data_IF_312764629780
#
_entry.id   IF_312764629780
#
_cell.length_a   1.000
_cell.length_b   1.000
_cell.length_c   1.000
_cell.angle_alpha   90.00
_cell.angle_beta   90.00
_cell.angle_gamma   90.00
#
_symmetry.space_group_name_H-M   'P 1'
#
loop_
_entity.id
_entity.type
_entity.pdbx_description
1 polymer ?
#
# COMPACT_ATOMS: atom_id res chain seq x y z
N UNK A 1 18.69 13.22 5.22
CA UNK A 1 17.60 13.56 4.98
C UNK A 1 16.99 12.08 4.82
N UNK A 2 15.84 11.64 5.97
CA UNK A 2 15.42 10.43 5.72
C UNK A 2 14.71 10.38 4.61
N UNK A 3 14.52 9.08 4.21
CA UNK A 3 13.24 8.65 3.17
C UNK A 3 12.25 8.39 2.88
N UNK A 4 11.28 9.03 4.11
CA UNK A 4 10.04 8.76 4.49
C UNK A 4 9.58 9.88 4.23
N UNK A 5 10.48 11.11 3.98
CA UNK A 5 9.97 12.87 3.36
C UNK A 5 9.38 13.05 2.38
N UNK A 6 10.04 11.89 1.62
CA UNK A 6 9.81 11.88 -0.13
C UNK A 6 8.35 12.06 -0.60
N UNK A 7 7.53 11.15 0.26
CA UNK A 7 5.94 11.53 0.13
C UNK A 7 5.21 12.18 0.21
N UNK A 8 4.56 13.02 -1.09
CA UNK A 8 3.81 14.06 -0.58
C UNK A 8 2.19 13.55 -0.37
N UNK A 9 2.09 13.99 0.88
CA UNK A 9 0.53 13.64 1.50
C UNK A 9 -0.35 12.82 0.37
N UNK A 10 -0.81 13.62 -0.55
CA UNK A 10 -1.92 13.54 -1.57
C UNK A 10 -0.66 11.98 -2.20
N UNK A 11 0.03 11.62 -2.32
CA UNK A 11 0.43 9.92 -2.50
C UNK A 11 -0.47 8.94 -1.59
N UNK A 12 -0.23 9.75 -0.04
CA UNK A 12 -0.72 8.63 1.00
C UNK A 12 -2.25 8.60 0.82
N UNK A 13 -2.83 9.87 0.63
CA UNK A 13 -4.37 9.75 0.71
C UNK A 13 -5.01 9.35 -0.76
N UNK A 14 -3.92 9.00 -2.00
CA UNK A 14 -4.38 8.38 -3.16
C UNK A 14 -4.28 6.94 -3.16
N UNK A 15 -3.24 6.48 -2.19
CA UNK A 15 -3.21 5.00 -1.48
C UNK A 15 -4.36 4.40 -1.01
N UNK A 16 -4.05 5.17 0.31
CA UNK A 16 -5.52 5.27 0.97
C UNK A 16 -6.83 5.29 0.59
N UNK A 17 -7.48 5.86 -0.69
CA UNK A 17 -8.84 5.71 -1.34
C UNK A 17 -8.67 4.41 -2.18
N UNK A 18 -7.60 4.10 -3.13
CA UNK A 18 -7.66 2.98 -3.62
C UNK A 18 -7.56 1.96 -2.94
N UNK A 19 -6.98 1.52 -1.66
CA UNK A 19 -7.12 0.50 -1.31
C UNK A 19 -8.67 0.86 -0.25
N UNK A 20 -9.53 1.88 -0.07
CA UNK A 20 -10.99 1.68 0.40
C UNK A 20 -12.07 1.37 -0.66
N UNK A 21 -11.34 1.94 -1.94
CA UNK A 21 -12.46 1.69 -3.39
C UNK A 21 -11.79 0.47 -4.09
N UNK A 22 -11.14 -0.24 -3.41
CA UNK A 22 -10.35 -1.46 -4.08
C UNK A 22 -9.50 -2.30 -2.94
N UNK A 23 -10.44 -2.83 -2.31
CA UNK A 23 -9.98 -3.80 -1.12
C UNK A 23 -9.64 -5.12 -1.79
N UNK A 24 -9.94 -5.66 -3.46
CA UNK A 24 -9.39 -6.56 -4.25
C UNK A 24 -8.07 -6.33 -4.77
N UNK A 25 -7.26 -5.03 -4.61
CA UNK A 25 -6.10 -4.62 -4.96
C UNK A 25 -4.88 -5.31 -4.32
N UNK A 26 -4.17 -5.89 -4.92
CA UNK A 26 -2.86 -6.30 -4.56
C UNK A 26 -2.00 -5.54 -4.43
N UNK A 27 -0.89 -5.69 -3.18
CA UNK A 27 -0.03 -4.61 -2.88
C UNK A 27 0.63 -4.33 -4.45
N UNK A 28 1.10 -5.14 -5.33
CA UNK A 28 1.78 -4.92 -6.45
C UNK A 28 0.66 -4.03 -7.58
N UNK A 29 -0.40 -4.49 -8.00
CA UNK A 29 -1.63 -3.61 -7.97
C UNK A 29 -1.77 -1.72 -7.64
N UNK A 30 -1.43 -1.80 -6.54
CA UNK A 30 -1.58 -0.68 -6.20
C UNK A 30 -0.28 -0.08 -6.29
N UNK A 31 1.06 -0.58 -5.96
CA UNK A 31 2.56 -0.39 -6.71
C UNK A 31 2.82 0.27 -7.98
N UNK A 32 1.58 -0.68 -8.89
CA UNK A 32 1.65 -0.10 -10.52
C UNK A 32 0.71 0.93 -10.49
N UNK A 33 -0.13 1.44 -9.80
CA UNK A 33 -1.09 2.43 -10.26
C UNK A 33 -0.44 3.67 -9.76
N UNK A 34 0.45 3.45 -8.65
CA UNK A 34 1.45 4.74 -7.78
C UNK A 34 2.25 4.62 -8.96
N UNK A 35 3.27 4.25 -9.51
CA UNK A 35 4.54 3.73 -10.34
C UNK A 35 4.96 3.91 -9.08
N UNK A 36 5.10 3.37 -8.05
CA UNK A 36 5.88 2.40 -6.60
C UNK A 36 6.16 1.19 -6.76
N UNK A 37 7.31 1.03 -6.16
CA UNK A 37 7.87 -0.07 -5.94
C UNK A 37 6.50 -0.77 -4.48
N UNK A 38 6.44 -2.36 -4.38
CA UNK A 38 5.81 -2.86 -4.02
C UNK A 38 6.53 -2.79 -2.29
N UNK A 39 7.53 -2.33 -2.31
CA UNK A 39 8.62 -2.30 -0.77
C UNK A 39 8.15 -1.02 -0.64
N UNK A 40 8.22 0.30 -0.92
CA UNK A 40 7.70 1.45 -0.81
C UNK A 40 6.45 1.53 -0.46
N UNK A 41 5.25 1.08 -0.94
CA UNK A 41 4.20 0.82 -0.79
C UNK A 41 3.77 0.11 0.47
N UNK A 42 4.36 -0.82 0.81
CA UNK A 42 4.32 -1.77 2.02
C UNK A 42 4.80 -0.90 3.10
N UNK A 43 6.19 -0.09 2.71
CA UNK A 43 6.62 0.36 4.20
C UNK A 43 5.58 1.87 4.19
N UNK A 44 5.16 2.58 3.00
CA UNK A 44 3.95 3.38 3.63
C UNK A 44 2.54 2.75 4.55
N UNK A 45 2.59 1.58 3.92
CA UNK A 45 0.95 1.04 4.44
C UNK A 45 1.45 1.11 5.81
N UNK A 46 2.59 -0.03 6.51
CA UNK A 46 3.10 -0.08 7.53
C UNK A 46 3.35 1.12 8.44
N UNK A 47 3.88 1.97 7.65
CA UNK A 47 4.15 3.33 8.78
C UNK A 47 2.92 4.38 8.87
N UNK A 48 2.17 4.63 7.70
CA UNK A 48 1.11 5.73 7.71
C UNK A 48 -0.69 4.66 8.33
N UNK A 49 -0.29 3.57 8.65
CA UNK A 49 -1.31 2.32 9.43
C UNK A 49 -2.76 2.59 8.40
N UNK A 50 -2.21 2.67 7.25
CA UNK A 50 -3.70 2.14 6.64
C UNK A 50 -4.09 0.79 6.09
N UNK A 51 -5.56 1.45 5.66
CA UNK A 51 -7.01 0.16 5.95
C UNK A 51 -6.47 -0.45 4.72
N UNK A 52 -5.35 -0.90 4.61
CA UNK A 52 -5.24 -1.81 3.58
C UNK A 52 -5.67 -3.47 3.62
N UNK A 53 -6.43 -4.06 3.10
CA UNK A 53 -6.86 -5.67 3.75
C UNK A 53 -5.39 -6.27 2.81
N UNK A 54 -5.15 -7.00 4.09
CA UNK A 54 -3.71 -7.76 3.39
C UNK A 54 -4.62 -8.81 3.34
N UNK A 55 -4.46 -8.90 1.94
CA UNK A 55 -4.92 -10.51 1.67
C UNK A 55 -3.53 -11.66 1.50
N UNK A 56 -3.34 -11.48 2.97
CA UNK A 56 -2.08 -12.35 3.07
C UNK A 56 -3.03 -13.82 2.66
N UNK A 57 -2.71 -14.13 1.14
CA UNK A 57 -3.19 -15.69 0.61
C UNK A 57 -2.81 -16.54 1.91
N UNK A 58 -3.90 -16.89 2.62
CA UNK A 58 -4.15 -17.64 4.01
C UNK A 58 -3.24 -19.11 3.33
N UNK A 59 -2.08 -19.08 3.51
CA UNK A 59 -1.65 -20.37 3.68
C UNK A 59 -2.35 -21.23 4.52
N UNK A 60 -3.70 -21.92 3.78
CA UNK A 60 -4.11 -23.19 4.78
C UNK A 60 -2.99 -23.68 5.02
N UNK A 61 -2.39 -23.50 6.24
CA UNK A 61 -1.86 -25.02 6.96
C UNK A 61 -3.25 -25.99 6.65
N UNK A 62 -2.67 -26.57 5.89
CA UNK A 62 -3.21 -28.32 6.20
C UNK A 62 -1.86 -29.16 6.30
#
# INVERSE_FOLDING_TARGET
MSRADKYSKQRIDRLKELCVKHPDYLMQDLAEEMGLDVSDVFIIIKSYDLPYNWKIAKHEEE
#
